data_IF_543463910893
#
_entry.id   IF_543463910893
#
_cell.length_a   1.000
_cell.length_b   1.000
_cell.length_c   1.000
_cell.angle_alpha   90.00
_cell.angle_beta   90.00
_cell.angle_gamma   90.00
#
_symmetry.space_group_name_H-M   'P 1'
#
loop_
_entity.id
_entity.type
_entity.pdbx_description
1 polymer ?
#
# COMPACT_ATOMS: atom_id res chain seq x y z
N UNK A 1 5.64 10.59 1.45
CA UNK A 1 6.70 9.97 0.20
C UNK A 1 6.28 8.38 0.10
N UNK A 2 6.23 7.98 1.21
CA UNK A 2 5.28 6.42 0.97
C UNK A 2 4.39 5.83 0.48
N UNK A 3 3.54 6.30 0.91
CA UNK A 3 2.33 5.99 -0.11
C UNK A 3 1.88 6.87 -1.01
N UNK A 4 2.52 7.70 -1.66
CA UNK A 4 2.45 7.92 -2.72
C UNK A 4 3.18 7.24 -3.84
N UNK A 5 4.44 6.36 -3.86
CA UNK A 5 5.13 5.50 -4.32
C UNK A 5 4.24 4.45 -3.57
N UNK A 6 4.02 3.96 -3.02
CA UNK A 6 2.77 2.59 -3.05
C UNK A 6 1.54 2.89 -4.01
N UNK A 7 0.66 3.57 -4.10
CA UNK A 7 -0.27 4.30 -4.96
C UNK A 7 -0.27 4.20 -6.49
N UNK A 8 1.09 4.50 -6.42
CA UNK A 8 1.86 4.66 -8.21
C UNK A 8 2.46 3.09 -8.38
N UNK A 9 2.67 2.57 -6.97
CA UNK A 9 3.02 1.33 -7.81
C UNK A 9 2.14 0.01 -7.82
N UNK A 10 1.23 -0.05 -7.23
CA UNK A 10 0.39 -1.00 -7.16
C UNK A 10 -0.96 -0.88 -7.23
N UNK A 11 -1.24 1.03 -7.17
CA UNK A 11 -3.05 1.13 -7.19
C UNK A 11 -3.80 1.98 -8.86
N UNK A 12 -2.62 3.22 -9.04
CA UNK A 12 -3.20 3.27 -10.42
C UNK A 12 -1.25 3.90 -10.62
N UNK A 13 -0.97 3.61 -12.10
CA UNK A 13 -0.39 4.51 -13.17
C UNK A 13 -0.14 6.04 -12.96
N UNK A 14 -1.46 6.90 -13.30
CA UNK A 14 -1.93 7.80 -13.10
C UNK A 14 -0.96 8.72 -11.96
N UNK A 15 0.07 9.76 -12.33
CA UNK A 15 0.88 10.73 -12.25
C UNK A 15 0.02 11.82 -11.33
N UNK A 16 -1.64 11.70 -11.74
CA UNK A 16 -2.95 13.06 -11.63
C UNK A 16 -3.25 13.06 -10.37
N UNK A 17 -3.03 12.36 -9.27
CA UNK A 17 -3.65 12.19 -7.89
C UNK A 17 -3.32 13.79 -7.34
N UNK A 18 -4.00 14.73 -6.92
CA UNK A 18 -4.05 15.82 -5.92
C UNK A 18 -3.67 15.60 -4.55
N UNK A 19 -2.90 16.32 -4.21
CA UNK A 19 -2.79 15.97 -2.70
C UNK A 19 -3.83 15.74 -1.97
N UNK A 20 -5.05 16.34 -2.58
CA UNK A 20 -6.26 16.28 -1.33
C UNK A 20 -6.68 14.59 -1.75
N UNK A 21 -6.98 14.77 -3.20
CA UNK A 21 -6.94 13.08 -3.47
C UNK A 21 -6.37 12.04 -2.81
N UNK A 22 -5.22 12.27 -2.44
CA UNK A 22 -4.22 11.34 -1.35
C UNK A 22 -4.65 11.73 -0.12
N UNK A 23 -5.60 12.11 0.13
CA UNK A 23 -6.05 12.20 1.77
C UNK A 23 -7.02 11.88 2.07
N UNK A 24 -8.23 11.76 0.98
CA UNK A 24 -9.55 11.44 0.64
C UNK A 24 -9.47 9.81 0.56
N UNK A 25 -8.14 9.48 -0.48
CA UNK A 25 -8.35 7.92 -0.85
C UNK A 25 -8.34 6.95 0.80
N UNK A 26 -7.43 6.96 1.47
CA UNK A 26 -6.73 6.90 2.76
C UNK A 26 -8.61 6.56 3.41
N UNK A 27 -8.76 7.84 3.57
CA UNK A 27 -10.02 8.14 4.34
C UNK A 27 -11.26 7.64 3.96
N UNK A 28 -11.38 6.91 2.31
CA UNK A 28 -12.71 5.97 2.04
C UNK A 28 -12.35 5.00 2.01
N UNK A 29 -11.09 4.51 2.04
CA UNK A 29 -10.81 3.09 2.05
C UNK A 29 -11.17 2.90 3.84
N UNK A 30 -10.41 3.50 5.35
CA UNK A 30 -11.00 3.02 5.94
C UNK A 30 -12.15 3.42 6.59
N UNK A 31 -13.44 4.02 5.87
CA UNK A 31 -14.60 4.07 5.65
C UNK A 31 -15.64 2.62 5.08
N UNK A 32 -14.94 1.71 4.22
CA UNK A 32 -15.37 0.75 3.98
C UNK A 32 -16.11 1.14 2.63
N UNK A 33 -15.46 2.77 1.93
CA UNK A 33 -16.43 3.23 1.11
C UNK A 33 -15.69 3.06 -0.11
N UNK A 34 -16.63 2.65 -1.61
CA UNK A 34 -16.10 2.19 -2.39
C UNK A 34 -14.88 3.09 -3.11
N UNK A 35 -13.63 3.06 -2.98
CA UNK A 35 -12.66 4.19 -3.56
C UNK A 35 -13.09 4.38 -4.80
N UNK A 36 -13.01 5.69 -5.40
CA UNK A 36 -13.09 5.89 -6.45
C UNK A 36 -11.81 5.90 -7.76
N UNK A 37 -11.20 4.75 -7.36
CA UNK A 37 -10.11 4.53 -7.64
C UNK A 37 -9.91 2.63 -8.28
N UNK A 38 -10.58 3.32 -10.18
CA UNK A 38 -10.13 1.74 -10.54
C UNK A 38 -8.78 1.58 -10.99
N UNK A 39 -8.31 0.51 -10.31
CA UNK A 39 -7.03 -0.25 -10.34
C UNK A 39 -6.65 -0.65 -11.75
N UNK A 40 -5.45 -0.38 -12.02
CA UNK A 40 -4.79 -0.95 -13.56
C UNK A 40 -5.06 -2.21 -12.95
N UNK A 41 -5.04 -3.16 -14.06
CA UNK A 41 -4.88 -4.71 -13.82
C UNK A 41 -3.88 -5.42 -14.52
N UNK A 42 -2.87 -4.24 -15.11
CA UNK A 42 -1.61 -4.55 -15.89
C UNK A 42 -0.48 -4.15 -14.73
N UNK A 43 -1.43 -3.94 -12.98
CA UNK A 43 -0.56 -3.78 -12.06
C UNK A 43 0.09 -4.60 -11.17
N UNK A 44 1.20 -5.03 -10.50
CA UNK A 44 1.46 -6.02 -9.78
C UNK A 44 0.67 -6.88 -8.73
N UNK A 45 0.59 -7.66 -8.82
CA UNK A 45 -0.78 -8.67 -7.38
C UNK A 45 -1.89 -8.05 -7.71
N UNK A 46 -2.36 -7.92 -8.95
CA UNK A 46 -3.80 -7.40 -9.75
C UNK A 46 -4.83 -8.40 -9.36
N UNK A 47 -4.41 -9.71 -8.54
CA UNK A 47 -5.95 -10.57 -8.08
C UNK A 47 -5.59 -9.96 -6.50
N UNK A 48 -4.73 -9.00 -5.82
CA UNK A 48 -5.57 -8.42 -4.12
C UNK A 48 -6.22 -7.55 -4.46
N UNK A 49 -7.36 -7.08 -3.25
CA UNK A 49 -8.27 -5.98 -3.61
C UNK A 49 -7.53 -4.60 -3.60
N UNK A 50 -7.74 -3.46 -3.73
CA UNK A 50 -7.34 -1.81 -3.46
C UNK A 50 -7.06 -1.69 -1.96
N UNK A 51 -8.15 -2.68 -0.79
CA UNK A 51 -8.13 -2.80 0.62
C UNK A 51 -7.41 -3.64 1.03
N UNK A 52 -6.68 -4.68 0.46
CA UNK A 52 -5.75 -5.60 0.79
C UNK A 52 -4.35 -4.79 0.41
N UNK A 53 -4.26 -4.19 -0.57
CA UNK A 53 -2.72 -3.24 -0.73
C UNK A 53 -2.69 -2.26 0.10
N UNK A 54 -3.91 -1.53 0.28
CA UNK A 54 -3.65 -0.12 1.59
C UNK A 54 -3.99 -0.71 2.94
N UNK A 55 -4.15 -1.77 3.70
CA UNK A 55 -3.74 -2.72 4.56
C UNK A 55 -2.61 -2.89 4.72
N UNK A 56 -2.04 -4.08 4.12
CA UNK A 56 -0.49 -3.83 3.83
C UNK A 56 0.04 -2.69 4.32
N UNK A 57 -0.02 -1.89 2.92
CA UNK A 57 0.87 -0.72 3.42
C UNK A 57 0.44 0.18 4.80
N UNK A 58 -0.49 -0.05 5.26
CA UNK A 58 -1.10 1.12 6.71
C UNK A 58 0.03 0.02 7.39
N UNK A 59 -0.16 -1.35 7.36
CA UNK A 59 1.02 -2.35 8.74
C UNK A 59 1.84 -2.27 8.49
N UNK A 60 2.46 -1.62 7.46
CA UNK A 60 4.08 -1.85 7.27
C UNK A 60 4.53 -0.54 7.23
N UNK A 61 3.89 0.73 7.31
CA UNK A 61 4.15 2.33 8.04
C UNK A 61 4.36 1.98 9.67
N UNK A 62 3.34 1.29 9.88
CA UNK A 62 3.28 1.44 11.11
C UNK A 62 3.73 0.78 12.11
N UNK A 63 4.17 -0.48 11.65
CA UNK A 63 5.88 -1.45 11.97
C UNK A 63 6.94 -0.30 11.87
N UNK A 64 7.13 0.29 11.10
CA UNK A 64 8.12 1.31 10.90
C UNK A 64 8.11 2.37 11.72
N UNK A 65 7.21 2.84 12.09
CA UNK A 65 7.15 3.76 13.07
C UNK A 65 6.84 3.70 14.63
N UNK A 66 6.36 2.50 14.50
CA UNK A 66 6.48 1.68 16.08
C UNK A 66 7.98 1.38 16.32
N UNK A 67 8.97 0.94 15.31
CA UNK A 67 10.56 0.72 15.51
C UNK A 67 11.43 2.21 16.01
N UNK A 68 10.79 3.08 15.17
CA UNK A 68 11.36 3.99 15.17
C UNK A 68 10.83 5.00 16.45
N UNK A 69 9.78 4.74 17.28
CA UNK A 69 9.79 5.43 18.62
C UNK A 69 9.97 4.09 19.45
N UNK A 70 10.06 3.35 19.54
CA UNK A 70 10.63 2.21 20.57
C UNK A 70 11.88 1.31 20.15
N UNK A 71 12.57 1.51 19.13
CA UNK A 71 13.84 0.93 18.98
C UNK A 71 14.59 1.99 18.19
N UNK A 72 14.33 3.10 17.98
CA UNK A 72 15.10 4.50 17.88
C UNK A 72 15.99 3.92 16.36
N UNK A 73 14.70 2.85 15.47
CA UNK A 73 15.79 3.26 14.23
C UNK A 73 14.81 4.31 13.24
N UNK A 74 15.44 4.68 12.69
CA UNK A 74 15.02 5.41 11.88
C UNK A 74 14.25 4.98 10.32
N UNK A 75 13.35 5.61 10.24
CA UNK A 75 12.31 4.87 9.03
C UNK A 75 12.91 5.59 8.05
N UNK A 76 13.57 4.42 7.07
CA UNK A 76 13.88 4.50 5.56
C UNK A 76 12.90 4.16 5.03
N UNK A 77 12.63 5.06 3.99
CA UNK A 77 11.49 4.58 2.80
C UNK A 77 11.76 3.29 2.36
N UNK A 78 12.99 3.44 1.81
CA UNK A 78 13.69 2.06 0.78
C UNK A 78 12.99 1.18 1.51
N UNK A 79 13.20 0.91 2.73
CA UNK A 79 13.47 0.12 3.70
C UNK A 79 11.98 -0.62 3.83
N UNK A 80 10.91 0.53 4.06
CA UNK A 80 9.68 0.19 4.26
C UNK A 80 8.77 -0.17 2.63
N UNK A 81 9.32 0.08 1.89
CA UNK A 81 8.98 -0.45 0.06
C UNK A 81 8.96 -1.85 0.05
N UNK A 82 10.58 -1.56 0.66
CA UNK A 82 10.48 -3.45 0.18
C UNK A 82 10.48 -4.62 1.15
N UNK A 83 9.52 -3.92 2.46
CA UNK A 83 8.90 -4.63 3.76
C UNK A 83 7.53 -4.82 2.94
N UNK A 84 7.22 -3.69 2.33
CA UNK A 84 5.73 -3.79 1.96
C UNK A 84 5.55 -5.06 0.72
N UNK A 85 6.30 -5.20 -0.51
CA UNK A 85 6.68 -5.69 -1.52
C UNK A 85 6.68 -7.10 -1.09
N UNK A 86 7.09 -7.61 -0.05
CA UNK A 86 7.26 -8.43 0.32
C UNK A 86 6.27 -9.24 1.05
N UNK A 87 5.89 -8.26 1.82
CA UNK A 87 4.08 -8.59 2.68
C UNK A 87 3.23 -8.71 0.94
N UNK A 88 3.15 -7.73 0.45
CA UNK A 88 2.40 -7.87 -0.84
C UNK A 88 2.27 -9.22 -1.44
N UNK A 89 3.61 -10.10 -1.64
CA UNK A 89 3.71 -10.80 -2.12
C UNK A 89 3.51 -11.98 -1.29
N UNK A 90 3.67 -12.16 -0.04
CA UNK A 90 2.90 -13.27 0.96
C UNK A 90 1.86 -13.64 0.69
N UNK A 91 1.07 -12.05 0.50
CA UNK A 91 -0.45 -12.50 0.69
C UNK A 91 -1.30 -12.96 -0.56
N UNK A 92 -0.65 -12.51 -1.75
CA UNK A 92 -0.76 -12.77 -3.00
C UNK A 92 -0.37 -14.41 -3.45
N UNK A 93 0.48 -14.82 -2.82
CA UNK A 93 0.83 -16.42 -2.73
C UNK A 93 -0.25 -17.37 -1.50
N UNK A 94 -0.71 -16.77 -0.70
CA UNK A 94 -1.78 -17.11 0.46
C UNK A 94 -2.74 -17.15 -0.43
N UNK A 95 -2.87 -16.22 -1.22
CA UNK A 95 -5.16 -16.12 -2.33
C UNK A 95 -4.10 -17.14 -3.26
N UNK A 96 -3.40 -17.15 -3.96
CA UNK A 96 -3.10 -18.12 -5.55
C UNK A 96 -1.71 -19.29 -4.36
N UNK A 97 -2.15 -20.43 -3.87
CA UNK A 97 -1.51 -21.11 -2.92
C UNK A 97 -0.91 -22.19 -4.43
N UNK A 98 -1.28 -22.48 -5.46
CA UNK A 98 -1.21 -23.15 -6.83
C UNK A 98 -0.36 -22.46 -8.33
N UNK A 99 0.25 -21.37 -8.06
CA UNK A 99 0.77 -20.32 -9.23
C UNK A 99 2.35 -20.54 -8.76
#
# INVERSE_FOLDING_TARGET
MVWRHTSQSYLSDSSSLSNADFITLPQQILLCSSPPLDRDTSLPFNELSTHQIFATALLTLWQAHWCWIFDQAPVIADNVQQRLARSLARLDAELNPDS
#
